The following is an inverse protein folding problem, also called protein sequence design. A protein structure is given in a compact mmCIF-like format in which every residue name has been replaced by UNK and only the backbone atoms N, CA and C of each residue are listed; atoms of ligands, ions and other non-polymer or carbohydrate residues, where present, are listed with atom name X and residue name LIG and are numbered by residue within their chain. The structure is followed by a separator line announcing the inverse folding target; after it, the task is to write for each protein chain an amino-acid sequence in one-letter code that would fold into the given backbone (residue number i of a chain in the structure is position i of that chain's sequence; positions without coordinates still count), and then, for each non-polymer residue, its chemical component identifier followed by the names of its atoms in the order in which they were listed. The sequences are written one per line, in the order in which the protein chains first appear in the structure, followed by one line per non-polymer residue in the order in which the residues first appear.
data_IF_067988931858
#
_entry.id   IF_067988931858
#
_cell.length_a   1.000
_cell.length_b   1.000
_cell.length_c   1.000
_cell.angle_alpha   90.00
_cell.angle_beta   90.00
_cell.angle_gamma   90.00
#
_symmetry.space_group_name_H-M   'P 1'
#
loop_
_entity.id
_entity.type
_entity.pdbx_description
1 polymer ?
#
# COMPACT_ATOMS: atom_id res chain seq x y z
N UNK A 1 13.15 2.71 14.23
CA UNK A 1 14.51 1.58 13.06
C UNK A 1 13.70 0.40 13.16
N UNK A 2 12.93 0.06 11.53
CA UNK A 2 12.38 -1.09 11.98
C UNK A 2 13.00 -2.11 11.50
N UNK A 3 14.29 -2.38 10.48
CA UNK A 3 15.11 -2.99 10.43
C UNK A 3 16.55 -2.82 10.66
N UNK A 4 17.27 -3.57 10.75
CA UNK A 4 18.95 -3.29 11.31
C UNK A 4 19.52 -4.67 10.16
N UNK A 5 20.00 -3.92 9.19
CA UNK A 5 20.92 -5.50 8.52
C UNK A 5 22.39 -5.19 8.10
N UNK A 6 23.28 -6.09 7.73
CA UNK A 6 24.55 -5.73 7.60
C UNK A 6 24.68 -5.02 6.42
N UNK A 7 25.74 -4.12 6.05
CA UNK A 7 26.38 -3.27 5.53
C UNK A 7 26.17 -3.81 4.14
N UNK A 8 26.82 -5.04 3.80
CA UNK A 8 26.75 -5.95 2.55
C UNK A 8 25.70 -6.44 2.46
N UNK A 9 24.42 -6.53 3.34
CA UNK A 9 22.64 -6.84 2.72
C UNK A 9 21.93 -5.74 2.53
N UNK A 10 22.35 -4.47 2.83
CA UNK A 10 21.86 -3.48 3.01
C UNK A 10 21.26 -2.97 1.37
N UNK A 11 21.49 -2.84 0.03
CA UNK A 11 21.31 -3.00 -0.92
C UNK A 11 20.35 -3.98 -1.34
N UNK A 12 20.33 -5.38 -1.05
CA UNK A 12 19.64 -6.10 -1.78
C UNK A 12 17.94 -5.96 -1.07
N UNK A 13 18.58 -5.84 0.18
CA UNK A 13 17.35 -5.98 1.06
C UNK A 13 16.43 -4.59 1.44
N UNK A 14 16.94 -3.49 0.89
CA UNK A 14 16.24 -2.59 0.50
C UNK A 14 15.44 -2.59 -0.77
N UNK A 15 16.13 -3.50 -2.07
CA UNK A 15 15.45 -3.62 -2.85
C UNK A 15 14.37 -4.56 -3.14
N UNK A 16 14.52 -5.52 -2.54
CA UNK A 16 13.49 -6.70 -1.92
C UNK A 16 12.30 -5.98 -1.52
N UNK A 17 12.78 -5.01 -0.51
CA UNK A 17 11.75 -4.25 0.06
C UNK A 17 10.80 -3.38 -0.69
N UNK A 18 11.73 -2.44 -1.38
CA UNK A 18 11.15 -1.74 -2.90
C UNK A 18 10.37 -2.19 -3.68
N UNK A 19 10.99 -3.71 -4.10
CA UNK A 19 10.00 -4.38 -5.07
C UNK A 19 8.69 -5.28 -4.84
N UNK A 20 8.41 -5.44 -3.11
CA UNK A 20 7.24 -5.64 -2.26
C UNK A 20 6.45 -4.46 -2.70
N UNK A 21 6.69 -3.27 -2.05
CA UNK A 21 5.81 -2.41 -2.33
C UNK A 21 5.92 -2.27 -3.86
N UNK A 22 6.35 -2.12 -4.86
CA UNK A 22 6.05 -1.51 -6.51
C UNK A 22 5.05 -2.88 -6.80
N UNK A 23 5.30 -4.14 -6.03
CA UNK A 23 4.46 -4.95 -6.59
C UNK A 23 2.41 -5.07 -5.97
N UNK A 24 2.52 -3.87 -5.21
CA UNK A 24 1.38 -3.83 -4.55
C UNK A 24 0.16 -3.13 -5.71
N UNK A 25 -0.98 -2.96 -5.06
CA UNK A 25 -2.17 -2.08 -5.66
C UNK A 25 -1.44 -0.67 -5.57
N UNK A 26 -1.50 -0.32 -6.82
CA UNK A 26 -0.97 1.38 -6.44
C UNK A 26 -1.78 2.38 -6.37
N UNK A 27 -3.07 2.33 -6.36
CA UNK A 27 -4.17 3.46 -5.67
C UNK A 27 -3.85 3.29 -4.16
N UNK A 28 -4.13 2.04 -3.57
CA UNK A 28 -4.00 2.16 -2.43
C UNK A 28 -2.83 2.33 -1.15
N UNK A 29 -1.79 2.20 -2.66
CA UNK A 29 -0.31 2.30 -1.98
C UNK A 29 0.23 3.98 -2.16
N UNK A 30 -0.47 4.76 -2.64
CA UNK A 30 -0.47 5.90 -3.19
C UNK A 30 -0.96 6.73 -1.94
N UNK A 31 -2.35 6.11 -1.50
CA UNK A 31 -3.21 6.69 -0.65
C UNK A 31 -2.41 6.76 0.94
N UNK A 32 -2.59 5.47 1.08
CA UNK A 32 -1.57 5.14 2.25
C UNK A 32 -0.87 5.74 2.52
N UNK A 33 0.46 6.49 1.60
CA UNK A 33 1.66 7.42 1.38
C UNK A 33 0.81 8.64 1.99
N UNK A 34 -0.08 8.91 1.62
CA UNK A 34 -0.79 10.32 1.52
C UNK A 34 -1.23 10.36 2.96
N UNK A 35 -2.50 9.24 3.39
CA UNK A 35 -2.58 9.24 4.62
C UNK A 35 -1.52 9.10 6.01
N UNK A 36 -0.88 8.77 5.26
CA UNK A 36 0.62 8.46 6.42
C UNK A 36 1.18 9.36 6.89
N UNK A 37 1.64 10.66 5.86
CA UNK A 37 2.29 12.13 6.15
C UNK A 37 0.94 13.07 6.44
N UNK A 38 -0.14 13.28 5.62
CA UNK A 38 -1.37 13.97 6.59
C UNK A 38 -1.51 13.79 7.60
N UNK A 39 -1.41 12.02 8.08
CA UNK A 39 -1.97 12.37 9.09
C UNK A 39 -1.93 12.89 10.45
N UNK A 40 -0.22 13.17 10.42
CA UNK A 40 0.31 14.10 11.46
C UNK A 40 -0.33 15.27 11.37
N UNK A 41 -1.21 16.25 10.51
CA UNK A 41 -1.41 17.43 10.43
C UNK A 41 -2.47 17.65 11.08
N UNK A 42 -2.99 16.20 10.95
CA UNK A 42 -4.58 16.75 11.11
C UNK A 42 -5.03 15.77 12.54
N UNK A 43 -6.10 16.49 13.43
CA UNK A 43 -7.34 15.97 14.51
C UNK A 43 -7.39 14.51 13.83
N UNK A 44 -7.63 13.66 15.55
CA UNK A 44 -7.77 12.11 14.67
C UNK A 44 -8.99 12.02 14.26
N UNK A 45 -10.30 12.68 14.46
CA UNK A 45 -12.10 12.69 13.73
C UNK A 45 -11.83 12.91 12.44
N UNK A 46 -10.76 14.16 12.23
CA UNK A 46 -10.55 14.68 10.82
C UNK A 46 -9.99 13.22 9.76
N UNK A 47 -8.79 12.94 10.60
CA UNK A 47 -8.04 11.79 9.70
C UNK A 47 -9.05 10.26 9.33
N UNK A 48 -9.83 10.31 10.71
CA UNK A 48 -10.35 8.93 10.37
C UNK A 48 -11.14 9.33 9.31
N UNK A 49 -12.49 10.43 8.85
CA UNK A 49 -13.06 10.95 8.05
C UNK A 49 -12.31 10.71 6.57
N UNK A 50 -10.94 11.28 6.56
CA UNK A 50 -10.73 10.95 5.10
C UNK A 50 -9.82 9.70 4.84
N UNK A 51 -9.81 8.75 5.98
CA UNK A 51 -9.62 7.48 5.45
C UNK A 51 -10.60 6.53 5.30
N UNK A 52 -11.52 7.09 5.93
CA UNK A 52 -12.84 5.99 4.95
C UNK A 52 -13.35 6.69 3.59
N UNK A 53 -13.08 7.98 3.54
CA UNK A 53 -13.33 8.19 2.05
C UNK A 53 -12.33 8.14 1.14
N UNK A 54 -10.67 7.68 1.60
CA UNK A 54 -9.73 7.15 0.59
C UNK A 54 -10.27 5.53 0.69
N UNK A 55 -10.86 5.17 1.41
CA UNK A 55 -11.30 3.78 1.65
C UNK A 55 -12.41 3.47 0.66
N UNK A 56 -12.95 3.85 0.13
CA UNK A 56 -14.15 4.21 -0.79
C UNK A 56 -13.71 4.14 -2.34
N UNK A 57 -12.46 4.94 -2.60
CA UNK A 57 -11.57 5.09 -3.57
C UNK A 57 -10.97 3.48 -4.18
N UNK A 58 -10.41 3.03 -3.10
CA UNK A 58 -9.75 1.74 -2.74
C UNK A 58 -10.90 0.62 -3.27
N UNK A 59 -11.81 0.47 -2.96
CA UNK A 59 -12.62 -0.59 -2.72
C UNK A 59 -13.86 -0.50 -3.97
N UNK A 60 -13.40 0.68 -4.74
CA UNK A 60 -14.16 -0.05 -6.01
C UNK A 60 -13.65 0.51 -7.60
N UNK A 61 -11.83 0.45 -6.95
CA UNK A 61 -11.28 -0.01 -7.75
C UNK A 61 -11.30 -1.39 -8.56
N UNK A 62 -11.16 -1.64 -9.75
CA UNK A 62 -10.16 -2.57 -10.55
C UNK A 62 -9.39 -3.53 -9.96
N UNK A 63 -8.24 -2.66 -9.14
CA UNK A 63 -6.85 -3.43 -8.48
C UNK A 63 -7.26 -4.27 -6.95
N UNK A 64 -8.87 -3.78 -6.34
CA UNK A 64 -9.36 -4.19 -5.30
C UNK A 64 -9.99 -5.73 -5.59
N UNK A 65 -10.71 -5.66 -6.81
CA UNK A 65 -11.72 -7.12 -7.32
C UNK A 65 -10.33 -7.89 -7.92
N UNK A 66 -9.21 -7.41 -8.29
CA UNK A 66 -7.93 -8.86 -8.82
C UNK A 66 -7.93 -8.95 -7.60
N UNK A 67 -7.53 -8.36 -6.70
CA UNK A 67 -6.96 -8.61 -5.22
C UNK A 67 -7.80 -9.84 -4.70
N UNK A 68 -8.86 -9.64 -4.68
CA UNK A 68 -10.10 -10.36 -3.99
C UNK A 68 -10.16 -12.29 -4.72
N UNK A 69 -9.87 -11.70 -6.39
CA UNK A 69 -9.75 -12.65 -7.07
C UNK A 69 -8.72 -13.88 -6.95
N UNK A 70 -7.53 -12.97 -6.95
CA UNK A 70 -6.31 -13.72 -6.86
C UNK A 70 -6.24 -13.95 -5.49
N UNK A 71 -6.47 -13.59 -4.64
CA UNK A 71 -6.80 -14.29 -3.18
C UNK A 71 -7.52 -15.75 -2.83
N UNK A 72 -9.10 -15.44 -3.74
CA UNK A 72 -9.57 -16.49 -4.14
C UNK A 72 -9.64 -18.05 -4.62
N UNK A 73 -8.45 -17.89 -5.43
CA UNK A 73 -7.69 -18.27 -6.99
C UNK A 73 -6.16 -18.96 -6.40
N UNK A 74 -5.77 -18.63 -5.44
CA UNK A 74 -4.43 -18.66 -4.24
C UNK A 74 -3.55 -18.04 -5.28
N UNK A 75 -3.29 -17.37 -6.36
CA UNK A 75 -2.61 -16.69 -7.29
C UNK A 75 -1.71 -15.58 -7.06
N UNK A 76 -0.69 -14.74 -7.79
CA UNK A 76 -0.21 -13.93 -7.49
C UNK A 76 -1.15 -12.43 -8.22
N UNK A 77 -1.81 -11.51 -7.75
CA UNK A 77 -2.15 -10.39 -8.14
C UNK A 77 -1.71 -9.99 -9.15
N UNK A 78 -1.89 -9.22 -10.38
CA UNK A 78 -1.53 -8.06 -11.35
C UNK A 78 -2.06 -7.04 -11.22
N UNK A 79 -2.26 -6.12 -10.45
CA UNK A 79 -2.20 -4.45 -10.49
C UNK A 79 -2.12 -3.86 -11.26
N UNK A 80 -2.84 -3.32 -12.60
CA UNK A 80 -2.53 -1.82 -13.15
C UNK A 80 -2.78 -0.51 -12.76
N UNK A 81 -3.38 -0.61 -11.39
CA UNK A 81 -3.57 1.32 -10.99
C UNK A 81 -4.75 1.61 -11.23
N UNK A 82 -6.26 1.04 -11.79
CA UNK A 82 -7.20 1.21 -12.12
C UNK A 82 -8.37 0.70 -10.80
#
# INVERSE_FOLDING_TARGET
LNHLVQEEELESFTMDMASRIANGPPIAIRIAKLMLYKGLEFDLETAMKMAAAAETITLTSQDHREGVQAFREKRTPTYEGK
#
